data_IF_935921233454
#
_entry.id   IF_935921233454
#
_cell.length_a   1.000
_cell.length_b   1.000
_cell.length_c   1.000
_cell.angle_alpha   90.00
_cell.angle_beta   90.00
_cell.angle_gamma   90.00
#
_symmetry.space_group_name_H-M   'P 1'
#
loop_
_entity.id
_entity.type
_entity.pdbx_description
1 polymer ?
#
# COMPACT_ATOMS: atom_id res chain seq x y z
N UNK A 1 18.12 4.93 -45.89
CA UNK A 1 18.04 5.75 -44.85
C UNK A 1 16.76 5.98 -44.29
N UNK A 2 15.98 5.55 -44.87
CA UNK A 2 14.32 5.17 -44.06
C UNK A 2 14.46 4.22 -43.77
N UNK A 3 14.85 3.10 -43.91
CA UNK A 3 14.77 1.95 -42.96
C UNK A 3 15.84 1.82 -41.79
N UNK A 4 16.73 2.26 -41.84
CA UNK A 4 17.22 2.49 -40.40
C UNK A 4 16.54 3.34 -39.30
N UNK A 5 15.72 4.54 -39.70
CA UNK A 5 14.48 5.00 -38.82
C UNK A 5 13.69 4.31 -38.22
N UNK A 6 12.97 3.26 -39.54
CA UNK A 6 11.97 2.48 -38.91
C UNK A 6 12.31 1.45 -37.57
N UNK A 7 14.01 0.48 -37.83
CA UNK A 7 14.29 0.12 -37.09
C UNK A 7 14.40 0.59 -35.92
N UNK A 8 15.12 1.84 -36.03
CA UNK A 8 15.16 2.68 -34.19
C UNK A 8 13.81 3.03 -33.39
N UNK A 9 12.94 2.92 -34.46
CA UNK A 9 11.13 3.46 -33.89
C UNK A 9 10.74 2.07 -33.50
N UNK A 10 10.81 0.61 -34.14
CA UNK A 10 11.04 -0.28 -34.43
C UNK A 10 11.36 -0.82 -32.36
N UNK A 11 12.59 -0.66 -32.33
CA UNK A 11 13.73 -0.80 -31.27
C UNK A 11 13.30 -0.05 -30.23
N UNK A 12 12.75 1.37 -30.01
CA UNK A 12 12.05 2.39 -28.90
C UNK A 12 11.04 1.35 -28.50
N UNK A 13 9.90 0.98 -29.59
CA UNK A 13 8.29 0.52 -29.17
C UNK A 13 8.70 -0.41 -28.01
N UNK A 14 9.73 -1.47 -28.65
CA UNK A 14 9.81 -2.41 -27.79
C UNK A 14 10.29 -2.75 -26.33
N UNK A 15 11.09 -1.50 -26.42
CA UNK A 15 11.39 -0.81 -24.85
C UNK A 15 10.75 -0.52 -24.41
N UNK A 16 9.83 0.10 -24.49
CA UNK A 16 8.40 0.96 -23.82
C UNK A 16 7.30 0.22 -23.78
N UNK A 17 7.04 -0.91 -24.59
CA UNK A 17 6.14 -1.87 -24.14
C UNK A 17 7.10 -3.06 -23.09
N UNK A 18 8.30 -3.07 -22.85
CA UNK A 18 9.15 -4.07 -22.16
C UNK A 18 8.91 -3.53 -21.12
N UNK A 19 8.82 -2.12 -20.74
CA UNK A 19 9.38 -1.33 -19.72
C UNK A 19 7.47 -1.35 -18.97
N UNK A 20 6.31 -0.93 -19.79
CA UNK A 20 5.00 -1.18 -19.33
C UNK A 20 4.88 -2.19 -18.98
N UNK A 21 5.13 -3.73 -19.56
CA UNK A 21 5.01 -5.12 -18.97
C UNK A 21 5.62 -5.10 -17.77
N UNK A 22 6.92 -4.69 -17.28
CA UNK A 22 7.29 -4.62 -15.98
C UNK A 22 6.35 -4.19 -15.14
N UNK A 23 5.98 -2.64 -15.13
CA UNK A 23 4.90 -2.18 -14.13
C UNK A 23 3.81 -2.73 -14.16
N UNK A 24 3.13 -3.47 -15.22
CA UNK A 24 1.98 -3.58 -15.05
C UNK A 24 1.68 -5.24 -14.49
N UNK A 25 2.90 -5.67 -14.08
CA UNK A 25 2.63 -6.84 -12.80
C UNK A 25 1.97 -7.05 -11.68
N UNK A 26 0.88 -5.69 -12.03
CA UNK A 26 -0.18 -5.70 -10.66
C UNK A 26 0.40 -5.58 -9.42
N UNK A 27 1.19 -4.98 -9.11
CA UNK A 27 1.37 -4.96 -7.68
C UNK A 27 2.54 -3.95 -7.68
N UNK A 28 2.47 -3.46 -5.74
CA UNK A 28 3.55 -2.44 -5.78
C UNK A 28 4.67 -3.09 -5.67
N UNK A 29 5.74 -2.42 -6.04
CA UNK A 29 7.03 -3.39 -5.93
C UNK A 29 7.55 -3.39 -4.69
N UNK A 30 7.90 -4.48 -3.81
CA UNK A 30 8.91 -4.64 -2.45
C UNK A 30 9.62 -3.53 -1.84
N UNK A 31 9.98 -2.56 -2.67
CA UNK A 31 11.13 -1.56 -2.47
C UNK A 31 10.28 -0.53 -1.95
N UNK A 32 9.15 -0.38 -2.66
CA UNK A 32 8.06 0.39 -2.47
C UNK A 32 7.34 0.50 -1.17
N UNK A 33 6.93 -1.00 -1.26
CA UNK A 33 6.09 -1.20 -0.06
C UNK A 33 6.44 -1.31 1.90
N UNK A 34 8.17 -1.63 1.21
CA UNK A 34 9.46 -1.15 2.60
C UNK A 34 9.12 -0.22 2.86
N UNK A 35 9.12 0.99 2.10
CA UNK A 35 8.81 2.24 1.95
C UNK A 35 7.71 2.85 2.71
N UNK A 36 6.79 2.19 2.36
CA UNK A 36 5.61 2.95 2.96
C UNK A 36 5.40 2.45 4.50
N UNK A 37 5.51 0.85 4.33
CA UNK A 37 5.78 0.36 6.05
C UNK A 37 6.78 1.51 6.87
N UNK A 38 7.99 1.44 6.17
CA UNK A 38 8.67 2.57 6.83
C UNK A 38 8.04 3.78 7.86
N UNK A 39 7.15 4.49 6.73
CA UNK A 39 7.13 5.74 6.76
C UNK A 39 5.86 5.91 7.82
N UNK A 40 4.82 4.89 7.40
CA UNK A 40 3.90 4.63 8.06
C UNK A 40 4.06 4.25 9.81
N UNK A 41 5.00 3.42 9.61
CA UNK A 41 5.39 3.07 11.32
C UNK A 41 5.52 4.61 12.10
N UNK A 42 6.54 5.35 11.44
CA UNK A 42 7.12 6.46 11.84
C UNK A 42 6.49 7.34 12.45
N UNK A 43 5.34 7.10 11.22
CA UNK A 43 3.63 8.43 11.76
C UNK A 43 3.01 8.34 12.65
N UNK A 44 2.62 6.61 12.33
CA UNK A 44 1.58 6.03 13.17
C UNK A 44 1.89 5.38 14.49
N UNK A 45 2.69 5.22 14.82
CA UNK A 45 3.66 4.45 15.97
C UNK A 45 2.47 4.73 17.21
N UNK A 46 2.82 6.17 17.92
CA UNK A 46 1.68 6.93 18.64
C UNK A 46 0.19 6.21 18.64
N UNK A 47 0.14 5.71 18.03
CA UNK A 47 -1.71 5.35 17.95
C UNK A 47 -1.89 3.68 18.33
N UNK A 48 -0.51 3.31 18.05
CA UNK A 48 -0.42 1.51 19.07
C UNK A 48 -0.52 1.99 20.18
N UNK A 49 -0.13 3.17 21.23
CA UNK A 49 -0.25 2.91 22.17
C UNK A 49 -1.33 3.95 22.90
N UNK A 50 -2.50 4.13 22.13
CA UNK A 50 -3.58 5.14 22.43
C UNK A 50 -3.76 6.18 21.83
N UNK A 51 -2.73 6.82 21.40
CA UNK A 51 -2.67 8.15 21.03
C UNK A 51 -3.76 8.33 19.45
N UNK A 52 -4.44 9.30 19.07
CA UNK A 52 -5.59 9.76 17.61
C UNK A 52 -4.35 9.99 17.02
N UNK A 53 -4.40 9.59 15.59
CA UNK A 53 -3.72 10.02 14.41
C UNK A 53 -3.34 10.90 14.12
N UNK A 54 -1.87 11.44 14.06
CA UNK A 54 -1.78 13.21 13.36
C UNK A 54 -2.08 13.30 12.22
N UNK A 55 -1.91 14.72 11.57
CA UNK A 55 -2.05 14.97 10.56
C UNK A 55 -1.47 13.77 9.59
N UNK A 56 -0.18 13.76 9.88
CA UNK A 56 1.00 12.79 9.61
C UNK A 56 0.51 11.47 8.82
N UNK A 57 0.08 10.81 10.37
CA UNK A 57 -0.59 9.64 10.45
C UNK A 57 -1.67 9.21 9.52
N UNK A 58 -2.84 10.22 9.12
CA UNK A 58 -3.77 10.27 8.51
C UNK A 58 -3.06 10.31 6.46
N UNK A 59 -2.10 11.05 6.61
CA UNK A 59 -2.20 10.97 4.88
C UNK A 59 -1.20 9.48 4.32
N UNK A 60 -0.87 9.12 5.68
CA UNK A 60 -0.14 7.95 5.44
C UNK A 60 -1.63 6.72 5.51
N UNK A 61 -1.83 6.71 6.34
CA UNK A 61 -3.55 5.67 6.16
C UNK A 61 -4.53 5.48 5.13
N UNK A 62 -4.37 7.28 4.19
CA UNK A 62 -4.69 7.31 3.13
C UNK A 62 -4.34 7.21 1.24
N UNK A 63 -2.86 6.81 2.11
CA UNK A 63 -1.98 6.42 1.03
C UNK A 63 -1.21 4.95 0.59
N UNK A 64 -1.19 4.33 1.68
CA UNK A 64 -0.62 3.21 1.61
C UNK A 64 -1.65 1.94 1.43
N UNK A 65 -0.89 1.66 0.33
CA UNK A 65 -1.60 0.29 -0.64
C UNK A 65 -2.20 -1.07 0.77
N UNK A 66 -3.04 -1.02 0.67
CA UNK A 66 -3.57 -2.28 1.64
C UNK A 66 -2.19 -3.76 1.23
N UNK A 67 -2.00 -4.34 -0.06
CA UNK A 67 -1.34 -5.27 -0.39
C UNK A 67 0.55 -4.89 0.54
N UNK A 68 0.41 -3.58 0.70
CA UNK A 68 1.64 -3.76 1.72
C UNK A 68 1.82 -3.75 2.95
N UNK A 69 0.19 -3.31 3.16
CA UNK A 69 -0.03 -3.35 5.01
C UNK A 69 -0.28 -4.89 5.45
N UNK A 70 -1.07 -5.02 4.93
CA UNK A 70 -2.21 -6.37 5.33
C UNK A 70 -0.62 -7.82 5.54
N UNK A 71 0.00 -7.88 4.62
CA UNK A 71 1.04 -8.90 4.74
C UNK A 71 1.73 -9.12 6.51
N UNK A 72 1.64 -7.80 6.82
CA UNK A 72 2.23 -7.93 8.13
C UNK A 72 1.87 -7.65 9.21
N UNK A 73 0.30 -7.85 8.98
CA UNK A 73 -0.52 -8.37 10.24
C UNK A 73 -0.49 -9.68 10.64
N UNK A 74 0.58 -10.76 11.38
CA UNK A 74 0.56 -11.48 11.68
C UNK A 74 -0.68 -12.14 12.88
N UNK A 75 -0.86 -13.17 13.37
CA UNK A 75 -1.73 -13.62 14.31
C UNK A 75 -1.34 -12.74 15.72
N UNK A 76 0.34 -13.01 16.01
CA UNK A 76 0.61 -12.07 17.19
C UNK A 76 0.48 -10.72 17.45
N UNK A 77 0.42 -9.84 16.23
CA UNK A 77 0.07 -8.17 15.72
C UNK A 77 -1.33 -8.04 16.06
N UNK A 78 -1.78 -9.11 15.68
CA UNK A 78 -3.32 -9.29 15.34
C UNK A 78 -4.01 -9.51 17.02
N UNK A 79 -3.25 -10.23 18.08
CA UNK A 79 -3.92 -10.31 19.50
C UNK A 79 -4.06 -8.74 19.77
N UNK A 80 -2.64 -8.09 19.60
CA UNK A 80 -2.63 -6.53 19.97
C UNK A 80 -3.91 -5.46 19.50
N UNK A 81 -4.20 -5.79 18.30
CA UNK A 81 -4.58 -4.72 17.50
C UNK A 81 -5.97 -4.80 17.97
N UNK A 82 -6.70 -3.56 18.34
CA UNK A 82 -8.15 -3.47 17.95
C UNK A 82 -8.84 -3.28 16.76
N UNK A 83 -8.96 -3.89 16.57
CA UNK A 83 -9.68 -4.03 14.80
C UNK A 83 -10.54 -2.83 14.92
N UNK A 84 -11.86 -3.11 15.66
CA UNK A 84 -12.85 -2.35 15.29
C UNK A 84 -12.38 -0.55 15.54
N UNK A 85 -11.39 -0.14 16.51
CA UNK A 85 -10.55 1.18 16.35
C UNK A 85 -9.73 1.51 15.60
N UNK A 86 -9.47 0.37 15.10
CA UNK A 86 -8.19 0.67 13.73
C UNK A 86 -9.14 1.23 12.37
N UNK A 87 -10.58 0.52 11.82
CA UNK A 87 -10.78 0.89 11.18
C UNK A 87 -11.77 2.60 11.71
N UNK A 88 -12.38 2.53 12.42
CA UNK A 88 -12.73 3.96 13.02
C UNK A 88 -11.79 4.64 12.24
N UNK A 89 -10.38 4.86 13.20
CA UNK A 89 -9.59 5.77 13.10
C UNK A 89 -9.28 5.82 11.33
N UNK A 90 -8.92 4.55 10.56
CA UNK A 90 -9.00 5.08 8.93
C UNK A 90 -9.62 5.92 8.02
N UNK A 91 -10.85 5.40 8.76
CA UNK A 91 -12.37 6.29 8.43
C UNK A 91 -12.66 7.22 8.63
N UNK A 92 -11.98 7.53 9.98
CA UNK A 92 -11.94 9.49 10.67
C UNK A 92 -10.40 10.00 9.68
N UNK A 93 -9.25 9.01 9.20
CA UNK A 93 -8.64 10.36 8.29
C UNK A 93 -8.85 10.07 6.82
N UNK A 94 -10.42 9.44 6.40
CA UNK A 94 -10.79 9.53 5.14
C UNK A 94 -10.72 8.90 4.15
N UNK A 95 -10.30 7.59 4.67
CA UNK A 95 -10.31 6.38 3.82
C UNK A 95 -11.27 5.31 4.16
N UNK A 96 -12.07 5.09 3.00
CA UNK A 96 -13.09 3.52 3.07
C UNK A 96 -12.38 2.68 3.44
N UNK A 97 -12.75 1.62 4.60
CA UNK A 97 -12.64 0.55 4.52
C UNK A 97 -13.27 -0.97 4.15
N UNK A 98 -13.06 -1.61 3.22
CA UNK A 98 -13.85 -2.62 2.92
C UNK A 98 -14.15 -3.60 4.06
N UNK A 99 -15.60 -3.84 3.79
CA UNK A 99 -16.36 -4.71 5.10
C UNK A 99 -15.62 -6.37 4.45
N UNK A 100 -15.87 -6.89 5.67
CA UNK A 100 -15.36 -8.69 5.53
C UNK A 100 -14.57 -8.88 4.62
N UNK A 101 -13.61 -7.73 4.81
CA UNK A 101 -12.12 -7.93 4.11
C UNK A 101 -10.90 -8.24 4.85
N UNK A 102 -10.56 -9.30 4.32
CA UNK A 102 -9.30 -10.16 4.82
C UNK A 102 -8.00 -9.50 4.86
N UNK A 103 -7.23 -8.78 5.89
CA UNK A 103 -6.15 -8.24 5.68
C UNK A 103 -5.16 -9.10 6.74
N UNK A 104 -4.05 -9.76 6.47
CA UNK A 104 -3.85 -10.54 7.03
C UNK A 104 -4.30 -11.09 8.01
N UNK A 105 -3.83 -11.23 9.38
CA UNK A 105 -4.39 -12.05 10.38
C UNK A 105 -5.72 -11.99 10.94
N UNK A 106 -6.63 -10.38 10.17
CA UNK A 106 -7.26 -10.21 10.61
C UNK A 106 -8.80 -9.69 9.38
N UNK A 107 -10.04 -9.93 9.80
CA UNK A 107 -10.75 -9.70 9.08
C UNK A 107 -11.98 -7.95 9.11
N UNK A 108 -11.92 -7.57 8.60
CA UNK A 108 -12.59 -6.44 9.02
C UNK A 108 -13.99 -6.57 9.19
N UNK A 109 -14.87 -5.71 10.24
CA UNK A 109 -16.12 -6.27 10.53
C UNK A 109 -17.23 -5.86 9.50
N UNK A 110 -18.65 -6.86 9.47
CA UNK A 110 -19.67 -6.91 8.32
C UNK A 110 -20.15 -5.32 8.07
#
# INVERSE_FOLDING_TARGET
>A
MTTNMIVVWTMVLVILCGWEIKVGHGGVSEATCREERRLGKKACLPVLFGSNPSAECCQRARVTHWECFCPIITPKLAAILNVKRLVRLIQGCGRTVPRNFKCGSVTTPP
#
